data_IF_182590257873
#
_entry.id   IF_182590257873
#
_cell.length_a   1.000
_cell.length_b   1.000
_cell.length_c   1.000
_cell.angle_alpha   90.00
_cell.angle_beta   90.00
_cell.angle_gamma   90.00
#
_symmetry.space_group_name_H-M   'P 1'
#
loop_
_entity.id
_entity.type
_entity.pdbx_description
1 polymer ?
#
# COMPACT_ATOMS: atom_id res chain seq x y z
N UNK A 1 -10.34 6.46 -14.31
CA UNK A 1 -9.51 5.94 -15.22
C UNK A 1 -7.93 6.39 -15.15
N UNK A 2 -7.60 6.21 -14.08
CA UNK A 2 -6.08 6.91 -13.74
C UNK A 2 -4.81 6.50 -15.22
N UNK A 3 -4.18 7.11 -15.24
CA UNK A 3 -2.72 7.17 -15.92
C UNK A 3 -2.14 6.70 -14.80
N UNK A 4 -1.50 5.23 -15.08
CA UNK A 4 -0.58 4.99 -14.32
C UNK A 4 0.62 5.53 -14.18
N UNK A 5 1.15 6.84 -13.10
CA UNK A 5 1.76 7.21 -12.41
C UNK A 5 2.05 7.24 -11.87
N UNK A 6 3.44 6.89 -12.18
CA UNK A 6 5.31 6.00 -11.66
C UNK A 6 5.45 6.34 -10.47
N UNK A 7 5.52 8.14 -10.66
CA UNK A 7 5.83 8.59 -9.34
C UNK A 7 5.09 8.78 -7.94
N UNK A 8 3.52 8.60 -8.73
CA UNK A 8 2.73 8.27 -7.49
C UNK A 8 2.87 6.57 -6.97
N UNK A 9 2.77 5.70 -7.41
CA UNK A 9 3.81 4.72 -7.11
C UNK A 9 4.63 4.53 -6.10
N UNK A 10 6.15 5.04 -6.75
CA UNK A 10 7.05 5.64 -5.57
C UNK A 10 6.84 6.28 -4.49
N UNK A 11 6.10 7.03 -4.54
CA UNK A 11 5.61 7.61 -3.08
C UNK A 11 4.69 7.01 -1.83
N UNK A 12 4.19 6.11 -2.45
CA UNK A 12 3.00 5.02 -1.99
C UNK A 12 3.92 3.98 -1.20
N UNK A 13 5.30 3.59 -2.25
CA UNK A 13 6.18 2.54 -1.81
C UNK A 13 6.84 2.92 -0.69
N UNK A 14 7.34 4.57 -0.47
CA UNK A 14 8.28 5.05 1.09
C UNK A 14 7.61 5.07 1.41
N UNK A 15 5.94 5.34 1.31
CA UNK A 15 5.67 5.74 2.40
C UNK A 15 4.85 4.51 3.38
N UNK A 16 4.66 3.28 2.31
CA UNK A 16 4.72 1.83 2.64
C UNK A 16 5.62 1.12 3.47
N UNK A 17 6.90 1.43 3.20
CA UNK A 17 8.57 0.86 3.68
C UNK A 17 8.59 1.63 5.15
N UNK A 18 8.20 3.20 4.78
CA UNK A 18 8.74 3.90 6.45
C UNK A 18 7.60 3.04 7.30
N UNK A 19 6.44 3.20 6.71
CA UNK A 19 5.00 2.55 7.99
C UNK A 19 5.66 1.08 8.46
N UNK A 20 6.32 0.34 7.39
CA UNK A 20 6.46 -0.84 8.09
C UNK A 20 8.07 -1.04 8.85
N UNK A 21 8.85 -0.09 8.83
CA UNK A 21 10.39 0.15 9.32
C UNK A 21 10.03 0.40 10.91
N UNK A 22 8.95 1.68 10.76
CA UNK A 22 8.66 2.27 12.03
C UNK A 22 7.84 1.07 13.06
N UNK A 23 6.83 0.23 12.68
CA UNK A 23 6.10 -0.85 13.13
C UNK A 23 7.02 -1.64 13.25
N UNK A 24 7.92 -2.44 12.60
CA UNK A 24 9.22 -3.22 12.90
C UNK A 24 9.91 -2.57 14.07
N UNK A 25 10.04 -1.56 14.62
CA UNK A 25 11.29 -0.79 15.52
C UNK A 25 10.76 -0.72 16.87
N UNK A 26 9.21 -0.72 16.81
CA UNK A 26 8.31 -0.76 18.01
C UNK A 26 9.05 0.50 19.01
N UNK A 27 9.19 1.45 18.67
CA UNK A 27 9.53 2.83 19.12
C UNK A 27 8.76 3.01 19.27
N UNK A 28 7.16 4.02 18.86
CA UNK A 28 6.40 4.24 19.17
C UNK A 28 4.90 3.87 20.09
N UNK A 29 4.30 4.16 20.42
CA UNK A 29 3.31 3.95 21.23
C UNK A 29 2.04 3.50 20.52
N UNK A 30 1.56 2.58 20.84
CA UNK A 30 0.09 1.58 19.59
C UNK A 30 -0.73 2.73 19.22
N UNK A 31 -1.02 4.03 19.99
CA UNK A 31 -1.92 5.06 19.69
C UNK A 31 -1.38 5.41 18.57
N UNK A 32 0.17 5.91 18.96
CA UNK A 32 0.86 6.88 17.58
C UNK A 32 0.83 5.64 16.13
N UNK A 33 0.99 4.44 16.29
CA UNK A 33 1.09 3.33 15.13
C UNK A 33 -0.09 3.57 14.56
N UNK A 34 -1.00 3.47 15.52
CA UNK A 34 -2.37 3.52 14.66
C UNK A 34 -2.64 4.60 14.36
N UNK A 35 -2.14 5.94 14.12
CA UNK A 35 -2.72 7.18 13.58
C UNK A 35 -1.60 7.47 12.47
N UNK A 36 -0.55 6.19 12.26
CA UNK A 36 0.18 6.33 11.32
C UNK A 36 -0.07 5.13 10.35
N UNK A 37 -0.91 3.99 10.57
CA UNK A 37 -1.50 2.85 9.70
C UNK A 37 -2.97 3.94 9.27
N UNK A 38 -3.51 4.69 9.78
CA UNK A 38 -4.70 5.33 9.23
C UNK A 38 -4.57 6.58 8.20
N UNK A 39 -3.19 7.28 8.07
CA UNK A 39 -2.56 8.18 7.10
C UNK A 39 -2.39 7.14 6.05
N UNK A 40 -1.66 5.93 6.48
CA UNK A 40 -1.27 5.49 5.32
C UNK A 40 -2.02 4.94 4.47
N UNK A 41 -3.55 4.25 4.89
CA UNK A 41 -4.32 4.03 4.63
C UNK A 41 -5.12 5.39 3.67
N UNK A 42 -5.20 6.20 4.43
CA UNK A 42 -5.59 7.23 4.09
C UNK A 42 -4.99 8.01 2.65
N UNK A 43 -3.71 7.68 2.66
CA UNK A 43 -2.79 7.74 1.09
C UNK A 43 -3.01 7.12 0.04
N UNK A 44 -2.91 5.80 0.46
CA UNK A 44 -4.19 4.71 -0.51
C UNK A 44 -5.14 5.29 -0.92
N UNK A 45 -6.27 5.55 0.16
CA UNK A 45 -7.46 5.43 -0.76
C UNK A 45 -7.13 7.03 -2.11
N UNK A 46 -6.29 8.06 -1.20
CA UNK A 46 -6.34 9.54 -2.08
C UNK A 46 -5.76 9.42 -3.36
N UNK A 47 -4.95 8.65 -3.44
CA UNK A 47 -3.74 8.37 -4.36
C UNK A 47 -4.60 6.97 -5.82
N UNK A 48 -5.27 5.80 -4.90
CA UNK A 48 -5.90 4.86 -5.94
C UNK A 48 -7.53 5.19 -6.03
N UNK A 49 -7.83 6.21 -5.24
CA UNK A 49 -9.47 6.72 -5.42
C UNK A 49 -10.50 4.95 -5.37
N UNK A 50 -9.66 4.28 -4.87
CA UNK A 50 -10.68 2.58 -4.79
C UNK A 50 -10.09 2.50 -3.50
N UNK A 51 -11.53 1.67 -2.77
CA UNK A 51 -11.24 1.41 -1.64
C UNK A 51 -11.15 -0.68 -1.71
N UNK A 52 -10.25 -1.17 -1.61
CA UNK A 52 -10.42 -2.64 -1.65
C UNK A 52 -10.44 -3.35 -0.51
N UNK A 53 -11.31 -4.43 -0.42
CA UNK A 53 -11.54 -4.71 0.79
C UNK A 53 -9.89 -5.62 1.32
N UNK A 54 -9.09 -5.63 0.50
CA UNK A 54 -7.74 -6.24 0.66
C UNK A 54 -7.16 -5.10 1.53
N UNK A 55 -7.32 -3.65 1.33
CA UNK A 55 -6.42 -2.99 1.72
C UNK A 55 -7.07 -2.92 3.33
N UNK A 56 -8.56 -2.89 2.74
CA UNK A 56 -9.48 -2.79 4.72
C UNK A 56 -8.66 -4.43 5.75
N UNK A 57 -8.39 -4.96 4.94
CA UNK A 57 -8.33 -6.69 5.90
C UNK A 57 -6.61 -6.10 6.06
N UNK A 58 -6.04 -5.83 5.46
CA UNK A 58 -4.47 -5.34 5.84
C UNK A 58 -4.26 -4.26 6.71
N UNK A 59 -4.84 -3.16 6.67
CA UNK A 59 -4.85 -1.88 7.91
C UNK A 59 -6.18 -2.80 9.31
N UNK A 60 -6.49 -3.62 8.83
CA UNK A 60 -7.33 -4.37 10.57
C UNK A 60 -5.93 -5.66 10.74
N UNK A 61 -5.32 -5.91 9.88
CA UNK A 61 -3.95 -7.13 10.16
C UNK A 61 -3.05 -6.04 10.96
N UNK A 62 -2.47 -5.08 10.89
CA UNK A 62 -1.85 -4.33 10.95
C UNK A 62 -1.83 -3.47 12.45
N UNK A 63 -2.92 -3.72 13.04
CA UNK A 63 -3.49 -3.42 14.07
C UNK A 63 -3.88 -3.93 15.14
N UNK A 64 -3.71 -5.46 14.95
CA UNK A 64 -3.41 -6.45 15.47
C UNK A 64 -2.68 -6.91 16.63
N UNK A 65 -2.43 -6.14 17.35
CA UNK A 65 -0.61 -6.68 18.34
C UNK A 65 -0.07 -8.01 18.43
N UNK A 66 1.22 -8.12 17.75
CA UNK A 66 1.60 -9.52 17.42
C UNK A 66 1.45 -10.19 16.44
N UNK A 67 1.15 -9.43 15.21
CA UNK A 67 1.32 -10.09 13.66
C UNK A 67 2.24 -8.77 13.64
N UNK A 68 3.40 -8.16 13.97
CA UNK A 68 3.89 -6.90 13.75
C UNK A 68 5.26 -7.46 12.85
N UNK A 69 5.58 -8.12 12.57
CA UNK A 69 6.12 -8.89 11.51
C UNK A 69 6.07 -9.50 10.45
N UNK A 70 5.68 -8.88 9.56
CA UNK A 70 5.04 -9.02 8.09
C UNK A 70 5.00 -7.83 7.84
N UNK A 71 5.44 -7.36 6.41
CA UNK A 71 5.45 -5.85 6.31
C UNK A 71 4.98 -5.85 5.28
N UNK A 72 3.23 -5.69 5.72
CA UNK A 72 2.20 -5.74 4.95
C UNK A 72 1.55 -4.32 4.14
N UNK A 73 2.26 -3.28 4.51
CA UNK A 73 1.87 -2.33 3.27
C UNK A 73 2.95 -2.50 2.40
N UNK A 74 4.09 -2.63 2.38
CA UNK A 74 5.28 -3.10 1.71
C UNK A 74 4.50 -4.18 0.45
N UNK A 75 4.42 -5.47 1.20
CA UNK A 75 3.93 -6.23 0.20
C UNK A 75 2.78 -6.06 -0.69
N UNK A 76 1.76 -5.34 0.27
CA UNK A 76 0.57 -4.61 -0.55
C UNK A 76 0.69 -3.51 -1.70
N UNK A 77 1.94 -3.12 -1.24
CA UNK A 77 1.92 -1.60 -2.15
C UNK A 77 2.81 -2.69 -4.23
N UNK A 78 3.51 -3.61 -3.61
CA UNK A 78 4.04 -4.45 -4.48
C UNK A 78 3.09 -4.98 -5.50
N UNK A 79 2.42 -5.91 -4.95
CA UNK A 79 0.79 -6.83 -5.37
C UNK A 79 0.42 -5.42 -6.04
N UNK A 80 0.22 -4.60 -5.89
CA UNK A 80 -0.79 -3.37 -6.66
C UNK A 80 0.35 -2.35 -7.75
N UNK A 81 1.51 -2.68 -7.67
CA UNK A 81 2.38 -2.63 -8.87
C UNK A 81 2.26 -3.15 -9.21
N UNK A 82 2.59 -4.29 -9.65
CA UNK A 82 2.60 -5.89 -10.53
C UNK A 82 1.36 -5.79 -11.10
N UNK A 83 0.12 -5.73 -10.70
CA UNK A 83 -0.75 -6.05 -10.94
C UNK A 83 -1.54 -4.77 -12.07
N UNK A 84 -0.76 -3.22 -11.51
CA UNK A 84 -1.35 -2.71 -12.98
C UNK A 84 -0.11 -2.51 -14.06
N UNK A 85 1.24 -3.02 -13.88
CA UNK A 85 2.02 -3.35 -14.57
C UNK A 85 1.89 -4.40 -15.81
N UNK A 86 1.00 -5.28 -15.29
CA UNK A 86 0.33 -6.59 -15.84
C UNK A 86 -0.85 -6.22 -17.41
N UNK A 87 -1.45 -4.98 -16.03
CA UNK A 87 -2.56 -4.19 -17.22
C UNK A 87 -2.55 -3.22 -17.99
N UNK A 88 -1.14 -2.31 -17.79
CA UNK A 88 -0.19 -1.69 -18.73
C UNK A 88 0.21 -2.64 -20.11
N UNK A 89 1.08 -4.08 -19.67
CA UNK A 89 0.93 -4.74 -20.69
C UNK A 89 0.11 -5.29 -21.89
N UNK A 90 -0.83 -6.15 -20.76
CA UNK A 90 -1.65 -6.16 -21.66
C UNK A 90 -2.90 -5.42 -22.32
N UNK A 91 -2.85 -4.13 -22.40
CA UNK A 91 -3.16 -3.17 -22.87
C UNK A 91 -2.37 -2.78 -24.07
N UNK A 92 -1.18 -2.97 -24.05
CA UNK A 92 -0.17 -2.79 -25.17
C UNK A 92 -0.46 -4.04 -26.04
N UNK A 93 -0.55 -5.37 -25.96
CA UNK A 93 -0.56 -6.17 -26.20
C UNK A 93 -1.96 -5.51 -27.33
N UNK A 94 -3.29 -5.62 -27.07
CA UNK A 94 -4.67 -5.23 -27.59
C UNK A 94 -4.35 -4.35 -28.78
N UNK A 95 -3.47 -3.10 -28.27
CA UNK A 95 -3.29 -2.29 -28.78
C UNK A 95 -2.43 -2.48 -30.57
N UNK A 96 -1.74 -3.47 -30.72
CA UNK A 96 -0.83 -4.04 -31.62
C UNK A 96 -1.15 -5.10 -32.28
N UNK A 97 -2.32 -5.37 -32.19
CA UNK A 97 -3.09 -6.17 -33.14
C UNK A 97 -4.23 -5.82 -33.71
#
# INVERSE_FOLDING_TARGET
MSSFNETKILVLILLAVTNDIVDFTGIFSPFIEFILDLATVTAFLLVYRRLSILLAVIAFLDVLPGVDYIPFWTLYTFYMYFTEMERKNRRIKIKVE
#
